data_IF_788776208567
#
_entry.id   IF_788776208567
#
_cell.length_a   1.000
_cell.length_b   1.000
_cell.length_c   1.000
_cell.angle_alpha   90.00
_cell.angle_beta   90.00
_cell.angle_gamma   90.00
#
_symmetry.space_group_name_H-M   'P 1'
#
loop_
_entity.id
_entity.type
_entity.pdbx_description
1 polymer ?
#
# COMPACT_ATOMS: atom_id res chain seq x y z
N UNK A 1 -16.70 71.27 5.46
CA UNK A 1 -16.90 69.90 5.59
C UNK A 1 -16.15 69.35 4.98
N UNK A 2 -15.44 68.31 5.91
CA UNK A 2 -14.50 67.32 5.04
C UNK A 2 -14.93 65.67 5.04
N UNK A 3 -15.38 65.32 3.97
CA UNK A 3 -16.06 63.65 3.95
C UNK A 3 -14.75 62.70 4.23
N UNK A 4 -14.75 62.20 5.48
CA UNK A 4 -13.42 60.75 5.46
C UNK A 4 -14.04 59.65 4.77
N UNK A 5 -13.29 59.37 3.69
CA UNK A 5 -13.24 58.24 2.79
C UNK A 5 -13.01 57.26 3.59
N UNK A 6 -14.13 56.42 4.48
CA UNK A 6 -13.02 55.33 5.33
C UNK A 6 -12.99 54.21 3.76
N UNK A 7 -11.65 53.90 3.56
CA UNK A 7 -11.12 52.47 2.60
C UNK A 7 -11.59 51.42 3.45
N UNK A 8 -12.42 50.68 3.43
CA UNK A 8 -12.97 49.34 3.90
C UNK A 8 -11.35 48.25 3.26
N UNK A 9 -10.57 48.28 3.43
CA UNK A 9 -9.40 47.28 2.90
C UNK A 9 -10.04 45.56 3.68
N UNK A 10 -11.07 45.02 2.86
CA UNK A 10 -11.00 43.56 2.94
C UNK A 10 -10.06 42.83 2.36
N UNK A 11 -9.41 42.51 3.66
CA UNK A 11 -7.95 41.59 3.45
C UNK A 11 -8.85 40.35 3.59
N UNK A 12 -8.99 39.69 2.30
CA UNK A 12 -9.03 38.40 2.35
C UNK A 12 -8.19 37.42 2.50
N UNK A 13 -7.70 37.03 3.85
CA UNK A 13 -7.05 36.44 4.19
C UNK A 13 -7.22 34.98 3.42
N UNK A 14 -6.92 34.85 2.37
CA UNK A 14 -7.08 33.39 1.78
C UNK A 14 -6.19 32.43 2.65
N UNK A 15 -7.11 31.72 3.94
CA UNK A 15 -6.80 30.61 4.53
C UNK A 15 -6.70 29.41 3.31
N UNK A 16 -5.33 29.26 3.05
CA UNK A 16 -4.56 28.14 2.30
C UNK A 16 -4.93 26.72 3.38
N UNK A 17 -6.22 26.40 3.81
CA UNK A 17 -6.26 25.43 4.12
C UNK A 17 -5.62 24.37 3.19
N UNK A 18 -4.34 23.71 3.53
CA UNK A 18 -3.84 22.92 2.80
C UNK A 18 -4.71 21.54 3.32
N UNK A 19 -5.37 21.12 2.32
CA UNK A 19 -6.36 19.94 2.60
C UNK A 19 -4.83 18.63 3.05
N UNK A 20 -4.77 18.36 3.86
CA UNK A 20 -4.35 17.23 3.91
C UNK A 20 -5.52 16.22 3.63
N UNK A 21 -5.22 15.72 2.49
CA UNK A 21 -6.22 14.81 2.26
C UNK A 21 -5.78 13.64 2.79
N UNK A 22 -6.93 13.03 4.07
CA UNK A 22 -6.67 11.71 4.70
C UNK A 22 -6.86 10.50 3.37
N UNK A 23 -5.87 9.54 3.34
CA UNK A 23 -6.44 8.56 2.74
C UNK A 23 -7.53 8.05 3.27
N UNK A 24 -8.19 7.45 2.56
CA UNK A 24 -9.76 6.56 2.59
C UNK A 24 -9.17 5.32 2.79
N UNK A 25 -9.04 4.33 3.89
CA UNK A 25 -7.89 3.16 3.98
C UNK A 25 -8.64 2.60 3.60
N UNK A 26 -10.30 2.37 3.96
CA UNK A 26 -11.23 1.27 3.78
C UNK A 26 -11.38 1.11 2.22
N UNK A 27 -11.26 2.41 1.31
CA UNK A 27 -11.46 2.41 0.03
C UNK A 27 -10.32 1.69 -0.62
N UNK A 28 -8.83 2.39 -0.06
CA UNK A 28 -7.69 1.63 -0.60
C UNK A 28 -7.93 0.38 -0.30
N UNK A 29 -7.52 -0.81 0.63
CA UNK A 29 -7.80 -2.01 1.36
C UNK A 29 -8.79 -3.20 1.05
N UNK A 30 -9.76 -2.74 1.81
CA UNK A 30 -10.77 -3.37 2.22
C UNK A 30 -12.02 -2.93 1.23
N UNK A 31 -12.15 -2.58 -0.52
CA UNK A 31 -13.04 -2.47 -1.38
C UNK A 31 -13.83 -3.95 -2.03
N UNK A 32 -13.43 -4.79 -1.11
CA UNK A 32 -13.51 -6.24 -1.88
C UNK A 32 -12.67 -7.17 -2.75
N UNK A 33 -11.94 -6.42 -2.75
CA UNK A 33 -11.02 -7.16 -3.85
C UNK A 33 -9.77 -8.12 -3.49
N UNK A 34 -9.31 -9.07 -4.36
CA UNK A 34 -8.21 -9.65 -4.16
C UNK A 34 -6.70 -9.02 -4.20
N UNK A 35 -5.96 -8.52 -3.80
CA UNK A 35 -4.60 -7.95 -4.19
C UNK A 35 -3.73 -9.50 -4.33
N UNK A 36 -2.98 -8.99 -5.59
CA UNK A 36 -2.02 -10.34 -6.22
C UNK A 36 -0.55 -9.05 -6.44
N UNK A 37 0.65 -9.96 -5.66
CA UNK A 37 1.93 -9.58 -5.62
C UNK A 37 2.54 -9.22 -7.35
N UNK A 38 2.49 -8.55 -7.52
CA UNK A 38 3.14 -8.22 -8.87
C UNK A 38 4.88 -8.16 -9.21
N UNK A 39 5.60 -7.57 -7.90
CA UNK A 39 6.86 -7.27 -8.05
C UNK A 39 7.27 -6.64 -6.71
N UNK A 40 8.51 -6.78 -6.22
CA UNK A 40 9.02 -5.70 -5.05
C UNK A 40 10.11 -4.87 -6.11
N UNK A 41 10.20 -3.86 -5.33
CA UNK A 41 11.38 -3.33 -5.55
C UNK A 41 12.15 -2.66 -4.33
N UNK A 42 13.26 -1.98 -5.06
CA UNK A 42 13.99 -1.32 -3.53
C UNK A 42 13.66 0.52 -4.48
N UNK A 43 14.19 1.50 -3.91
CA UNK A 43 13.62 2.89 -3.80
C UNK A 43 14.90 3.64 -2.80
N UNK A 44 14.92 5.11 -3.45
CA UNK A 44 15.89 5.97 -2.93
C UNK A 44 14.98 6.96 -2.14
N UNK A 45 13.54 7.25 -2.68
CA UNK A 45 13.00 7.71 -2.47
C UNK A 45 11.51 7.39 -2.67
N UNK A 46 10.49 7.46 -1.62
CA UNK A 46 9.48 6.39 -1.18
C UNK A 46 8.11 7.04 -2.09
N UNK A 47 8.60 8.26 -2.08
CA UNK A 47 7.34 9.42 -2.29
C UNK A 47 7.16 9.53 -3.83
N UNK A 48 8.64 8.92 -5.09
CA UNK A 48 9.20 8.98 -6.63
C UNK A 48 8.05 7.80 -6.81
N UNK A 49 7.51 7.76 -7.25
CA UNK A 49 6.98 6.77 -8.31
C UNK A 49 7.93 6.19 -9.37
N UNK A 50 8.80 6.99 -9.57
CA UNK A 50 9.63 6.77 -11.01
C UNK A 50 10.87 6.31 -10.60
N UNK A 51 11.41 6.30 -8.80
CA UNK A 51 12.28 5.90 -8.47
C UNK A 51 12.34 4.67 -7.82
N UNK A 52 12.54 3.37 -8.58
CA UNK A 52 12.80 2.30 -8.21
C UNK A 52 13.08 1.19 -9.30
N UNK A 53 13.66 0.42 -8.14
CA UNK A 53 14.12 -1.06 -9.47
C UNK A 53 13.96 -2.65 -8.75
N UNK A 54 13.80 -3.41 -9.87
CA UNK A 54 13.16 -4.98 -9.43
C UNK A 54 14.39 -5.57 -8.58
N UNK A 55 13.92 -5.61 -7.44
CA UNK A 55 14.85 -6.95 -6.15
C UNK A 55 14.41 -8.12 -7.06
N UNK A 56 13.68 -8.71 -7.88
CA UNK A 56 13.23 -9.77 -7.99
C UNK A 56 13.97 -9.88 -9.80
N UNK A 57 14.04 -11.14 -10.07
CA UNK A 57 14.67 -11.72 -11.08
C UNK A 57 13.35 -11.18 -12.42
N UNK A 58 13.71 -11.50 -13.75
CA UNK A 58 12.58 -11.83 -14.58
C UNK A 58 11.82 -13.13 -14.34
N UNK A 59 12.12 -14.01 -14.02
CA UNK A 59 11.78 -15.43 -13.63
C UNK A 59 10.74 -15.43 -12.95
N UNK A 60 11.33 -15.04 -11.39
CA UNK A 60 10.49 -15.08 -10.28
C UNK A 60 9.49 -14.03 -10.85
N UNK A 61 9.34 -13.10 -11.91
CA UNK A 61 7.97 -11.73 -11.69
C UNK A 61 7.64 -12.79 -12.71
N UNK A 62 8.26 -13.17 -13.80
CA UNK A 62 7.12 -14.14 -14.56
C UNK A 62 6.25 -15.29 -13.56
N UNK A 63 6.86 -15.96 -12.86
CA UNK A 63 6.38 -16.94 -11.99
C UNK A 63 5.41 -16.51 -10.93
N UNK A 64 5.12 -15.21 -10.65
CA UNK A 64 3.98 -14.57 -10.00
C UNK A 64 3.15 -14.46 -10.44
N UNK A 65 3.18 -13.80 -11.76
CA UNK A 65 2.55 -12.85 -12.55
C UNK A 65 1.13 -14.26 -13.42
N UNK A 66 2.20 -15.63 -13.29
CA UNK A 66 1.84 -16.59 -13.89
C UNK A 66 0.69 -17.60 -13.04
N UNK A 67 1.10 -17.14 -11.37
CA UNK A 67 0.26 -17.65 -10.65
C UNK A 67 -0.97 -17.13 -10.20
N UNK A 68 -2.03 -17.10 -10.68
CA UNK A 68 -3.03 -15.72 -10.55
C UNK A 68 -3.44 -16.59 -9.19
N UNK A 69 -3.72 -17.75 -8.81
CA UNK A 69 -4.24 -18.84 -7.44
C UNK A 69 -3.36 -18.42 -6.34
N UNK A 70 -1.90 -18.36 -6.15
CA UNK A 70 -0.71 -17.94 -5.29
C UNK A 70 -0.55 -16.58 -5.40
N UNK A 71 0.12 -16.26 -4.11
CA UNK A 71 0.72 -14.88 -3.71
C UNK A 71 -0.67 -13.64 -3.85
N UNK A 72 -1.51 -14.14 -3.03
CA UNK A 72 -2.86 -13.18 -2.66
C UNK A 72 -3.00 -12.92 -1.58
N UNK A 73 -3.64 -11.79 -1.06
CA UNK A 73 -3.82 -10.94 0.51
C UNK A 73 -5.44 -10.39 0.07
N UNK A 74 -6.15 -10.37 1.03
CA UNK A 74 -7.47 -9.96 0.98
C UNK A 74 -7.38 -8.89 2.48
N UNK A 75 -8.09 -7.76 2.73
CA UNK A 75 -7.71 -7.04 3.71
C UNK A 75 -9.60 -6.74 3.83
N UNK A 76 -9.80 -7.28 4.70
CA UNK A 76 -11.43 -7.34 5.45
C UNK A 76 -11.81 -5.62 6.22
N UNK A 77 -12.84 -5.11 5.79
CA UNK A 77 -13.15 -4.04 6.95
C UNK A 77 -13.02 -4.29 8.23
N UNK A 78 -13.36 -5.85 8.76
CA UNK A 78 -13.25 -5.97 10.02
C UNK A 78 -12.03 -5.56 10.62
N UNK A 79 -10.66 -5.47 10.09
CA UNK A 79 -9.61 -5.39 10.48
C UNK A 79 -8.64 -7.20 10.04
N UNK A 80 -9.68 -8.03 9.58
CA UNK A 80 -8.77 -8.92 9.34
C UNK A 80 -8.18 -9.02 8.40
N UNK A 81 -7.36 -9.94 8.03
CA UNK A 81 -6.76 -10.27 6.95
C UNK A 81 -6.44 -11.66 6.60
N UNK A 82 -6.48 -12.18 5.07
CA UNK A 82 -6.06 -13.24 4.41
C UNK A 82 -5.34 -13.23 3.13
N UNK A 83 -4.82 -14.59 3.18
CA UNK A 83 -4.32 -14.52 2.02
C UNK A 83 -3.49 -16.13 1.89
N UNK A 84 -2.35 -16.30 0.77
CA UNK A 84 -1.67 -17.50 0.64
C UNK A 84 -0.73 -17.33 -0.73
N UNK A 85 0.51 -17.59 -0.15
CA UNK A 85 1.45 -18.21 -1.60
C UNK A 85 1.32 -19.49 -2.12
N UNK A 86 2.33 -19.93 -2.74
CA UNK A 86 1.97 -21.19 -3.69
C UNK A 86 1.98 -22.19 -2.59
N UNK A 87 2.58 -22.57 -1.09
CA UNK A 87 2.45 -23.82 -0.32
C UNK A 87 2.36 -23.09 0.92
N UNK A 88 1.71 -22.38 1.49
CA UNK A 88 1.06 -21.95 2.62
C UNK A 88 0.28 -20.97 2.35
N UNK A 89 -0.23 -20.46 3.54
CA UNK A 89 -1.64 -19.66 3.44
C UNK A 89 -1.54 -19.12 5.07
N UNK A 90 -2.01 -17.85 5.21
CA UNK A 90 -2.29 -17.37 6.47
C UNK A 90 -3.55 -16.43 6.81
N UNK A 91 -3.40 -15.84 8.09
CA UNK A 91 -4.44 -15.46 8.51
C UNK A 91 -4.23 -14.31 9.44
N UNK A 92 -4.84 -13.34 9.81
CA UNK A 92 -4.13 -12.23 10.87
C UNK A 92 -4.88 -10.98 10.41
N UNK A 93 -4.43 -10.01 11.48
CA UNK A 93 -4.83 -8.68 11.38
C UNK A 93 -3.95 -7.50 11.11
N UNK A 94 -4.94 -6.50 10.45
CA UNK A 94 -3.95 -5.15 9.67
C UNK A 94 -5.13 -4.11 10.15
N UNK A 95 -4.15 -3.28 10.34
CA UNK A 95 -4.57 -1.46 10.25
C UNK A 95 -3.49 -0.87 9.79
N UNK A 96 -4.32 0.43 9.48
CA UNK A 96 -4.00 1.51 8.39
C UNK A 96 -3.97 2.75 8.84
N UNK A 97 -3.22 3.83 8.85
CA UNK A 97 -3.68 5.55 9.22
C UNK A 97 -3.75 5.89 8.15
N UNK A 98 -4.72 6.74 7.56
CA UNK A 98 -4.84 7.81 6.57
C UNK A 98 -3.90 8.98 6.43
N UNK A 99 -3.64 9.55 7.73
CA UNK A 99 -3.10 10.72 7.64
C UNK A 99 -2.06 10.90 7.62
N UNK A 100 -0.67 9.59 7.96
CA UNK A 100 0.70 9.06 8.46
C UNK A 100 1.17 8.29 7.23
N UNK A 101 0.11 7.42 6.66
CA UNK A 101 0.71 6.44 5.77
C UNK A 101 1.22 5.29 6.32
N UNK A 102 0.97 5.54 7.52
CA UNK A 102 1.80 3.86 8.80
C UNK A 102 0.64 2.92 8.64
N UNK A 103 1.38 1.77 8.78
CA UNK A 103 0.65 0.51 8.28
C UNK A 103 0.98 -0.79 9.40
N UNK A 104 0.30 -1.85 9.86
CA UNK A 104 0.41 -2.64 10.59
C UNK A 104 -0.13 -3.84 10.61
N UNK A 105 0.61 -4.84 10.55
CA UNK A 105 -0.01 -6.37 10.21
C UNK A 105 0.30 -7.55 11.12
N UNK A 106 -0.08 -8.18 11.27
CA UNK A 106 -0.23 -9.52 12.06
C UNK A 106 -0.15 -10.78 11.83
N UNK A 107 0.65 -11.45 11.15
CA UNK A 107 -0.04 -12.87 10.79
C UNK A 107 -0.09 -13.92 11.56
N UNK A 108 -0.69 -15.14 11.16
CA UNK A 108 -0.33 -16.44 11.64
C UNK A 108 0.05 -17.33 10.10
N UNK A 109 0.66 -17.74 10.03
CA UNK A 109 1.18 -18.40 8.53
C UNK A 109 0.95 -20.34 9.03
N UNK A 110 0.67 -21.10 8.27
CA UNK A 110 0.20 -22.33 8.06
C UNK A 110 0.99 -22.67 6.71
N UNK A 111 1.56 -24.08 6.82
CA UNK A 111 2.27 -24.53 5.72
C UNK A 111 3.76 -24.24 5.47
N UNK A 112 4.50 -24.46 4.54
CA UNK A 112 5.96 -24.29 4.30
C UNK A 112 5.88 -23.04 3.38
N UNK A 113 6.86 -22.44 4.21
CA UNK A 113 7.87 -20.93 3.71
C UNK A 113 9.37 -21.34 2.91
N UNK A 114 9.11 -21.41 1.32
CA UNK A 114 10.60 -20.95 1.17
C UNK A 114 10.50 -20.64 -0.50
N UNK A 115 11.57 -20.28 -0.81
CA UNK A 115 11.51 -19.13 -2.03
C UNK A 115 10.96 -18.15 -2.19
N UNK A 116 10.22 -17.84 -3.14
CA UNK A 116 9.32 -17.20 -3.29
C UNK A 116 8.27 -17.01 -1.89
N UNK A 117 7.64 -18.13 -1.58
CA UNK A 117 6.47 -18.21 -0.34
C UNK A 117 7.28 -17.25 0.65
N UNK A 118 8.65 -17.85 0.50
CA UNK A 118 9.15 -16.86 1.94
C UNK A 118 9.50 -15.14 2.11
N UNK A 119 9.67 -15.29 0.42
CA UNK A 119 9.80 -13.63 0.30
C UNK A 119 8.53 -12.91 0.39
N UNK A 120 7.77 -13.64 0.02
CA UNK A 120 5.92 -12.99 0.36
C UNK A 120 5.78 -12.43 1.67
N UNK A 121 5.89 -13.40 2.51
CA UNK A 121 5.91 -13.69 3.77
C UNK A 121 6.41 -12.60 4.17
N UNK A 122 8.07 -12.63 4.53
CA UNK A 122 8.71 -11.55 5.22
C UNK A 122 8.58 -10.06 4.79
N UNK A 123 8.07 -9.99 3.45
CA UNK A 123 7.99 -8.38 3.19
C UNK A 123 6.47 -8.00 3.64
N UNK A 124 5.37 -8.39 3.95
CA UNK A 124 4.29 -8.76 3.82
C UNK A 124 4.33 -8.11 5.57
N UNK A 125 4.75 -9.14 6.73
CA UNK A 125 5.31 -8.92 7.69
C UNK A 125 6.06 -8.04 8.40
N UNK A 126 6.92 -7.55 7.42
CA UNK A 126 7.97 -6.25 7.54
C UNK A 126 7.69 -4.98 7.43
N UNK A 127 6.24 -5.14 7.04
CA UNK A 127 5.27 -3.83 6.43
C UNK A 127 5.19 -3.14 7.71
N UNK A 128 5.59 -1.77 7.42
CA UNK A 128 5.34 -0.42 8.22
C UNK A 128 4.58 1.02 7.98
N UNK A 129 4.42 1.04 6.32
CA UNK A 129 3.89 1.79 5.80
C UNK A 129 3.84 1.60 4.35
N UNK A 130 2.34 2.64 4.28
CA UNK A 130 2.12 1.64 2.36
C UNK A 130 1.89 3.40 1.69
N UNK A 131 1.66 2.91 0.45
CA UNK A 131 1.30 4.45 -0.32
C UNK A 131 0.30 3.44 -1.48
N UNK A 132 -0.69 3.93 -1.82
CA UNK A 132 -1.47 2.99 -2.61
C UNK A 132 -3.16 3.71 -2.99
N UNK A 133 -3.93 3.35 -3.88
CA UNK A 133 -5.22 3.74 -4.30
C UNK A 133 -6.08 2.48 -4.21
N UNK A 134 -7.43 2.34 -5.22
CA UNK A 134 -7.86 1.44 -5.49
C UNK A 134 -7.42 0.69 -6.69
N UNK A 135 -6.88 0.64 -7.46
CA UNK A 135 -6.07 0.20 -8.50
C UNK A 135 -4.11 -0.57 -7.57
N UNK A 136 -3.60 -0.09 -7.07
CA UNK A 136 -2.23 -0.68 -6.68
C UNK A 136 -2.13 0.04 -5.38
N UNK A 137 -1.82 -1.40 -4.53
CA UNK A 137 -1.25 -0.73 -2.92
C UNK A 137 0.73 -1.50 -3.05
N UNK A 138 1.36 -0.25 -2.51
CA UNK A 138 2.97 -0.66 -2.06
C UNK A 138 2.93 -0.53 -0.65
N UNK A 139 3.47 -1.56 -0.03
CA UNK A 139 3.66 -1.81 1.42
C UNK A 139 5.34 -1.77 1.43
N UNK A 140 5.77 -0.84 2.42
CA UNK A 140 7.32 -0.31 3.06
C UNK A 140 7.31 -0.75 4.11
N UNK A 141 8.71 -1.18 4.08
CA UNK A 141 9.23 -1.38 4.96
C UNK A 141 9.39 -0.31 5.80
N UNK A 142 10.72 -0.44 7.22
CA UNK A 142 10.45 0.25 8.37
C UNK A 142 11.32 1.80 7.51
N UNK A 143 12.37 1.39 7.18
CA UNK A 143 12.94 2.59 6.02
C UNK A 143 13.05 3.32 5.10
N UNK A 144 11.68 2.70 4.64
CA UNK A 144 10.89 3.51 3.37
C UNK A 144 11.97 3.29 2.02
N UNK A 145 12.51 2.32 1.92
CA UNK A 145 13.82 2.00 0.71
C UNK A 145 13.18 0.69 0.37
N UNK A 146 12.30 -0.05 0.67
CA UNK A 146 12.05 -1.54 -0.32
C UNK A 146 10.29 -1.57 0.02
N UNK A 147 9.56 -2.18 -0.96
CA UNK A 147 8.50 -2.15 -1.22
C UNK A 147 8.62 -3.08 -1.98
N UNK A 148 7.17 -3.98 -1.32
CA UNK A 148 6.49 -5.65 -2.37
C UNK A 148 4.73 -4.68 -2.73
N UNK A 149 4.38 -4.59 -4.01
CA UNK A 149 3.05 -4.23 -4.54
C UNK A 149 2.43 -5.22 -5.40
N UNK A 150 1.49 -4.63 -5.22
CA UNK A 150 0.11 -5.43 -5.31
C UNK A 150 -0.97 -5.14 -6.73
N UNK A 151 -1.35 -5.56 -7.20
CA UNK A 151 -2.84 -4.89 -8.37
C UNK A 151 -3.86 -6.14 -7.89
N UNK A 152 -5.10 -5.47 -8.23
CA UNK A 152 -5.81 -6.25 -7.77
C UNK A 152 -5.94 -7.63 -8.97
N UNK A 153 -6.20 -8.50 -8.14
CA UNK A 153 -6.29 -10.11 -8.81
C UNK A 153 -7.11 -9.83 -10.29
N UNK A 154 -6.44 -10.28 -11.95
CA UNK A 154 -6.81 -10.29 -12.80
C UNK A 154 -6.96 -8.78 -13.72
N UNK A 155 -6.29 -8.06 -12.76
CA UNK A 155 -6.11 -6.40 -13.38
C UNK A 155 -5.54 -6.65 -14.94
N UNK A 156 -4.29 -7.57 -15.28
CA UNK A 156 -3.91 -8.00 -16.49
C UNK A 156 -4.36 -9.01 -17.17
N UNK A 157 -5.13 -9.18 -16.94
CA UNK A 157 -6.08 -10.24 -18.25
C UNK A 157 -6.84 -9.58 -19.58
#
# INVERSE_FOLDING_TARGET
MKTFRLYWFFTLLLLLTGCNQKDNVHEIFSSGQTWHWSNSYSTCDWKDDNNFNSTLTRDEVAKINDSQDSYNIIFKEDGTVEGNGSNFSFTGTWSANGEDQSFSIQLKPSGNRSGLDKTFYDEISNAKFYRGSSRTIKLFNLDKNHYIQFYPKGFND
#
